data_IF_772616319281
#
_entry.id   IF_772616319281
#
_cell.length_a   1.000
_cell.length_b   1.000
_cell.length_c   1.000
_cell.angle_alpha   90.00
_cell.angle_beta   90.00
_cell.angle_gamma   90.00
#
_symmetry.space_group_name_H-M   'P 1'
#
loop_
_entity.id
_entity.type
_entity.pdbx_description
1 polymer ?
#
# COMPACT_ATOMS: atom_id res chain seq x y z
N UNK A 1 15.75 7.30 -21.27
CA UNK A 1 15.46 8.23 -20.58
C UNK A 1 15.22 7.94 -19.31
N UNK A 2 16.07 8.56 -18.21
CA UNK A 2 16.05 7.96 -16.64
C UNK A 2 14.60 8.01 -16.32
N UNK A 3 14.35 6.63 -15.44
CA UNK A 3 12.66 7.04 -14.90
C UNK A 3 13.25 7.55 -13.96
N UNK A 4 11.99 8.63 -13.22
CA UNK A 4 12.01 8.79 -12.12
C UNK A 4 11.73 7.67 -11.08
N UNK A 5 12.60 7.28 -10.02
CA UNK A 5 12.78 6.70 -9.05
C UNK A 5 12.28 7.51 -7.79
N UNK A 6 11.17 6.98 -7.22
CA UNK A 6 10.41 8.08 -6.36
C UNK A 6 10.34 6.88 -5.19
N UNK A 7 10.62 7.14 -3.92
CA UNK A 7 10.21 6.16 -2.22
C UNK A 7 8.97 6.26 -2.06
N UNK A 8 8.65 5.17 -2.01
CA UNK A 8 6.96 4.78 -1.02
C UNK A 8 7.47 4.02 0.37
N UNK A 9 6.29 4.02 1.13
CA UNK A 9 6.35 3.41 2.27
C UNK A 9 4.84 2.29 2.39
N UNK A 10 5.54 1.05 3.05
CA UNK A 10 4.77 0.06 2.86
C UNK A 10 4.45 0.02 3.95
N UNK A 11 2.85 -0.09 4.43
CA UNK A 11 2.27 0.07 5.71
C UNK A 11 1.22 -1.14 5.69
N UNK A 12 1.18 -2.20 6.78
CA UNK A 12 0.23 -3.58 7.06
C UNK A 12 -1.02 -2.77 8.19
N UNK A 13 -1.91 -2.75 8.02
CA UNK A 13 -3.05 -2.25 8.88
C UNK A 13 -4.10 -3.67 9.26
N UNK A 14 -3.71 -4.36 10.04
CA UNK A 14 -4.64 -5.69 10.71
C UNK A 14 -5.66 -5.18 11.08
N UNK A 15 -6.95 -5.68 10.58
CA UNK A 15 -8.35 -5.75 10.63
C UNK A 15 -8.73 -7.08 11.98
N UNK A 16 -9.72 -7.20 12.43
CA UNK A 16 -10.59 -8.13 13.11
C UNK A 16 -10.79 -9.53 11.74
N UNK A 17 -11.27 -9.11 10.86
CA UNK A 17 -10.99 -10.21 9.66
C UNK A 17 -10.90 -9.44 8.18
N UNK A 18 -9.10 -9.99 8.27
CA UNK A 18 -8.20 -9.75 7.37
C UNK A 18 -7.23 -8.33 7.49
N UNK A 19 -6.98 -7.94 6.54
CA UNK A 19 -5.67 -6.38 6.17
C UNK A 19 -6.06 -5.69 5.15
N UNK A 20 -5.62 -4.69 5.61
CA UNK A 20 -5.18 -3.71 4.19
C UNK A 20 -3.56 -3.58 4.04
N UNK A 21 -3.49 -3.72 2.76
CA UNK A 21 -2.08 -3.15 2.58
C UNK A 21 -2.12 -1.86 1.88
N UNK A 22 -1.25 -1.53 2.21
CA UNK A 22 -1.04 0.53 1.73
C UNK A 22 0.07 0.55 1.06
N UNK A 23 0.08 1.45 0.06
CA UNK A 23 1.70 1.47 -0.36
C UNK A 23 1.28 3.23 -0.68
N UNK A 24 2.35 3.98 -0.45
CA UNK A 24 2.37 5.62 0.23
C UNK A 24 3.17 5.86 -0.51
N UNK A 25 3.21 6.91 -1.42
CA UNK A 25 3.94 8.05 -2.03
C UNK A 25 3.47 9.34 -1.43
N UNK A 26 4.33 10.56 -2.16
CA UNK A 26 4.19 11.68 -1.77
C UNK A 26 2.96 12.33 -1.91
N UNK A 27 2.17 12.33 -3.25
CA UNK A 27 1.01 12.35 -4.01
C UNK A 27 -0.07 11.17 -4.05
N UNK A 28 0.31 9.85 -3.81
CA UNK A 28 -0.42 8.75 -4.37
C UNK A 28 -0.52 7.50 -3.20
N UNK A 29 -1.58 7.32 -2.76
CA UNK A 29 -2.13 5.74 -2.34
C UNK A 29 -2.83 5.00 -2.79
N UNK A 30 -1.93 3.89 -3.03
CA UNK A 30 -2.41 2.59 -3.89
C UNK A 30 -2.96 1.70 -2.35
N UNK A 31 -4.16 0.75 -1.95
CA UNK A 31 -4.11 -0.04 -1.17
C UNK A 31 -5.09 -1.15 -2.11
N UNK A 32 -4.74 -2.27 -1.16
CA UNK A 32 -5.56 -3.66 -1.40
C UNK A 32 -6.51 -4.00 -0.20
N UNK A 33 -7.34 -4.70 -0.40
CA UNK A 33 -8.04 -5.51 0.77
C UNK A 33 -8.17 -6.32 0.97
N UNK A 34 -7.13 -7.47 1.46
CA UNK A 34 -7.07 -8.44 2.09
C UNK A 34 -8.42 -9.18 2.93
N UNK A 35 -9.50 -10.22 2.14
CA UNK A 35 -10.22 -11.05 3.07
C UNK A 35 -10.07 -12.12 3.03
N UNK A 36 -10.40 -12.96 3.58
CA UNK A 36 -10.45 -14.59 3.87
C UNK A 36 -11.34 -14.85 2.93
N UNK A 37 -11.19 -16.00 1.87
CA UNK A 37 -12.14 -16.73 0.77
C UNK A 37 -13.01 -17.37 1.60
#
# INVERSE_FOLDING_TARGET
>A
MPSLVENFTIAFDKAATGCTLRMDWETTRASVEITKM
#
